data_IF_368257487669
#
_entry.id   IF_368257487669
#
_cell.length_a   1.000
_cell.length_b   1.000
_cell.length_c   1.000
_cell.angle_alpha   90.00
_cell.angle_beta   90.00
_cell.angle_gamma   90.00
#
_symmetry.space_group_name_H-M   'P 1'
#
loop_
_entity.id
_entity.type
_entity.pdbx_description
1 polymer ?
#
# COMPACT_ATOMS: atom_id res chain seq x y z
N UNK A 1 19.16 21.38 -22.36
CA UNK A 1 20.39 21.86 -23.94
C UNK A 1 20.61 21.08 -24.14
N UNK A 2 20.70 19.39 -24.23
CA UNK A 2 21.25 18.50 -24.32
C UNK A 2 20.23 17.41 -25.39
N UNK A 3 18.89 17.76 -25.23
CA UNK A 3 17.62 17.61 -25.68
C UNK A 3 16.96 15.89 -25.19
N UNK A 4 17.82 15.87 -23.96
CA UNK A 4 17.66 14.51 -23.33
C UNK A 4 16.18 14.69 -22.39
N UNK A 5 15.32 13.93 -22.35
CA UNK A 5 14.54 13.86 -21.20
C UNK A 5 13.87 12.48 -20.96
N UNK A 6 13.16 12.84 -20.03
CA UNK A 6 12.14 11.63 -19.95
C UNK A 6 10.64 11.59 -20.57
N UNK A 7 10.12 10.50 -20.62
CA UNK A 7 9.15 10.30 -21.32
C UNK A 7 8.20 9.51 -21.09
N UNK A 8 6.74 9.67 -19.90
CA UNK A 8 6.18 8.64 -19.66
C UNK A 8 4.48 8.73 -19.98
N UNK A 9 4.38 7.95 -20.40
CA UNK A 9 2.92 7.76 -21.18
C UNK A 9 2.31 6.63 -20.39
N UNK A 10 1.11 6.81 -20.77
CA UNK A 10 0.28 5.68 -20.25
C UNK A 10 -1.62 5.49 -20.59
N UNK A 11 -1.92 4.29 -21.03
CA UNK A 11 -3.04 3.60 -21.00
C UNK A 11 -3.70 4.87 -20.59
N UNK A 12 -5.47 5.00 -21.20
CA UNK A 12 -6.32 6.44 -20.60
C UNK A 12 -6.71 6.36 -19.61
N UNK A 13 -6.37 5.52 -18.51
CA UNK A 13 -6.82 4.96 -17.06
C UNK A 13 -6.35 6.01 -16.24
N UNK A 14 -5.25 5.60 -16.70
CA UNK A 14 -4.31 6.60 -15.71
C UNK A 14 -3.77 8.18 -15.98
N UNK A 15 -4.81 9.08 -15.84
CA UNK A 15 -4.71 10.20 -15.98
C UNK A 15 -4.13 11.39 -15.08
N UNK A 16 -4.17 11.18 -14.47
CA UNK A 16 -2.69 12.12 -13.42
C UNK A 16 -1.29 12.35 -13.98
N UNK A 17 -0.71 13.26 -13.76
CA UNK A 17 0.47 13.36 -13.86
C UNK A 17 1.22 14.64 -12.91
N UNK A 18 2.15 14.46 -12.20
CA UNK A 18 2.41 15.39 -11.13
C UNK A 18 4.18 15.31 -11.21
N UNK A 19 4.74 16.42 -10.99
CA UNK A 19 6.69 16.75 -11.08
C UNK A 19 6.07 17.18 -9.39
N UNK A 20 7.26 16.51 -9.05
CA UNK A 20 7.09 16.73 -7.26
C UNK A 20 8.54 16.84 -6.95
N UNK A 21 8.64 18.32 -6.16
CA UNK A 21 10.54 18.85 -6.06
C UNK A 21 10.61 18.82 -4.49
N UNK A 22 11.69 18.71 -3.98
CA UNK A 22 11.84 18.88 -2.53
C UNK A 22 11.85 19.96 -2.06
N UNK A 23 12.36 21.53 -3.21
CA UNK A 23 12.63 22.68 -2.69
C UNK A 23 13.83 22.93 -2.37
N UNK A 24 14.03 23.70 -2.30
CA UNK A 24 15.67 24.45 -1.69
C UNK A 24 16.09 24.87 -0.51
N UNK A 25 15.25 24.33 0.86
CA UNK A 25 15.11 24.79 1.77
C UNK A 25 16.07 24.06 2.70
N UNK A 26 16.77 23.98 3.66
CA UNK A 26 18.02 23.02 4.02
C UNK A 26 17.21 21.98 4.38
N UNK A 27 16.28 21.44 4.93
CA UNK A 27 15.77 20.32 5.43
C UNK A 27 15.55 19.40 4.00
N UNK A 28 14.84 20.24 2.92
CA UNK A 28 14.81 19.70 1.91
C UNK A 28 15.88 19.30 1.55
N UNK A 29 17.55 19.92 1.88
CA UNK A 29 18.84 19.39 0.85
C UNK A 29 19.16 18.12 1.80
N UNK A 30 19.24 18.26 3.06
CA UNK A 30 19.21 17.61 3.94
C UNK A 30 18.52 15.80 3.69
N UNK A 31 17.04 16.01 2.86
CA UNK A 31 16.33 14.87 2.97
C UNK A 31 16.86 14.30 1.41
N UNK A 32 16.90 15.29 0.57
CA UNK A 32 17.59 14.61 -0.74
C UNK A 32 19.54 13.93 -0.90
N UNK A 33 19.78 14.60 0.22
CA UNK A 33 21.44 13.96 0.67
C UNK A 33 21.25 12.71 0.94
N UNK A 34 19.90 12.65 2.14
CA UNK A 34 19.96 11.12 2.72
C UNK A 34 19.47 10.33 1.84
N UNK A 35 18.49 10.12 1.39
CA UNK A 35 17.54 9.48 0.27
C UNK A 35 18.92 9.32 -1.18
N UNK A 36 19.47 10.31 -1.44
CA UNK A 36 20.33 9.70 -2.65
C UNK A 36 22.10 9.35 -2.45
N UNK A 37 22.07 9.14 -1.00
CA UNK A 37 23.46 8.88 -0.70
C UNK A 37 24.63 10.04 -0.94
N UNK A 38 23.91 10.94 -1.24
CA UNK A 38 24.97 12.12 -1.87
C UNK A 38 24.70 12.04 -3.30
N UNK A 39 24.33 10.87 -4.06
CA UNK A 39 24.13 11.32 -5.27
C UNK A 39 23.40 12.84 -6.36
N UNK A 40 22.96 13.45 -5.39
CA UNK A 40 22.52 14.83 -6.09
C UNK A 40 20.89 14.74 -5.59
N UNK A 41 20.51 16.40 -5.89
CA UNK A 41 19.29 16.75 -6.28
C UNK A 41 18.43 15.78 -7.36
N UNK A 42 17.08 15.46 -7.46
CA UNK A 42 16.33 14.74 -7.88
C UNK A 42 14.52 15.24 -8.20
N UNK A 43 13.68 15.21 -9.43
CA UNK A 43 12.53 15.29 -9.07
C UNK A 43 12.22 14.61 -9.46
N UNK A 44 10.97 14.12 -8.99
CA UNK A 44 9.84 13.04 -9.30
C UNK A 44 8.64 13.23 -10.01
N UNK A 45 9.00 11.88 -11.02
CA UNK A 45 7.97 11.87 -12.29
C UNK A 45 6.81 11.04 -11.32
N UNK A 46 5.51 11.76 -11.09
CA UNK A 46 4.45 10.69 -10.34
C UNK A 46 3.28 10.47 -11.47
N UNK A 47 2.66 9.32 -11.65
CA UNK A 47 1.58 9.16 -12.21
C UNK A 47 0.61 8.35 -10.90
N UNK A 48 -0.50 8.90 -11.33
CA UNK A 48 -1.65 8.21 -10.49
C UNK A 48 -3.13 8.34 -10.90
N UNK A 49 -4.32 7.99 -10.18
CA UNK A 49 -5.55 7.64 -10.84
C UNK A 49 -5.82 8.95 -10.09
N UNK A 50 -5.89 9.38 -9.08
CA UNK A 50 -6.20 10.43 -8.86
C UNK A 50 -5.29 12.10 -8.76
N UNK A 51 -5.90 12.86 -9.14
CA UNK A 51 -5.44 14.07 -9.31
C UNK A 51 -4.37 14.50 -8.58
N UNK A 52 -4.28 13.91 -7.21
CA UNK A 52 -3.38 14.72 -6.47
C UNK A 52 -3.34 13.34 -4.93
N UNK A 53 -2.34 13.72 -4.01
CA UNK A 53 -2.53 12.46 -3.35
C UNK A 53 -3.06 12.14 -2.28
N UNK A 54 -3.93 13.74 -2.00
CA UNK A 54 -5.00 13.68 -1.28
C UNK A 54 -6.25 13.61 -1.76
N UNK A 55 -6.30 13.05 -3.13
CA UNK A 55 -7.85 12.98 -4.00
C UNK A 55 -8.27 11.63 -3.80
N UNK A 56 -8.81 10.62 -2.89
CA UNK A 56 -9.24 9.73 -3.15
C UNK A 56 -10.36 9.44 -4.04
N UNK A 57 -10.08 8.40 -4.70
CA UNK A 57 -11.31 7.76 -5.64
C UNK A 57 -11.64 6.45 -5.13
N UNK A 58 -13.32 6.71 -5.19
CA UNK A 58 -13.88 5.96 -4.68
C UNK A 58 -13.72 3.93 -5.27
N UNK A 59 -13.50 2.89 -4.43
CA UNK A 59 -13.20 1.81 -5.28
C UNK A 59 -14.24 0.74 -5.04
N UNK A 60 -15.85 0.57 -5.87
CA UNK A 60 -16.23 -0.15 -5.40
C UNK A 60 -16.10 -1.47 -5.16
N UNK A 61 -16.62 -2.45 -4.34
CA UNK A 61 -16.73 -3.87 -4.16
C UNK A 61 -16.70 -4.62 -5.57
N UNK A 62 -16.01 -5.53 -6.07
CA UNK A 62 -15.61 -6.53 -7.30
C UNK A 62 -15.60 -5.67 -8.60
N UNK A 63 -14.55 -4.55 -8.29
CA UNK A 63 -14.26 -3.94 -9.50
C UNK A 63 -12.55 -3.78 -9.66
N UNK A 64 -12.22 -4.21 -10.77
CA UNK A 64 -11.34 -4.29 -11.21
C UNK A 64 -10.27 -3.14 -11.88
N UNK A 65 -9.59 -2.38 -11.99
CA UNK A 65 -8.72 -1.13 -12.45
C UNK A 65 -7.43 -2.06 -12.62
N UNK A 66 -6.97 -1.42 -14.45
CA UNK A 66 -5.97 -2.03 -15.21
C UNK A 66 -5.43 -0.97 -15.99
N UNK A 67 -4.15 -0.69 -16.00
CA UNK A 67 -3.47 0.00 -16.79
C UNK A 67 -1.97 -0.25 -17.14
N UNK A 68 -1.20 0.58 -18.32
CA UNK A 68 0.13 0.50 -18.29
C UNK A 68 0.27 1.53 -18.43
N UNK A 69 1.91 1.28 -18.08
CA UNK A 69 3.08 2.42 -18.21
C UNK A 69 3.71 2.40 -19.15
N UNK A 70 4.38 2.78 -19.76
CA UNK A 70 6.13 3.52 -20.43
C UNK A 70 6.76 4.76 -20.26
N UNK A 71 8.32 3.56 -19.50
CA UNK A 71 9.14 4.69 -19.27
C UNK A 71 9.99 5.04 -20.49
N UNK A 72 10.92 5.71 -20.89
CA UNK A 72 12.08 5.92 -21.89
C UNK A 72 12.14 7.12 -21.97
N UNK A 73 13.36 7.05 -22.61
CA UNK A 73 13.93 8.39 -22.82
C UNK A 73 13.42 8.84 -24.17
N UNK A 74 13.23 10.29 -23.89
CA UNK A 74 12.91 10.93 -24.94
C UNK A 74 13.97 12.39 -25.61
N UNK A 75 14.60 11.54 -26.65
CA UNK A 75 15.78 12.36 -27.36
C UNK A 75 15.63 12.64 -28.70
N UNK A 76 15.36 13.29 -29.34
CA UNK A 76 15.53 13.87 -30.51
C UNK A 76 16.09 15.29 -30.78
N UNK A 77 16.79 15.81 -31.72
CA UNK A 77 17.06 16.97 -31.79
C UNK A 77 16.05 17.76 -33.05
N UNK A 78 15.13 17.34 -33.37
CA UNK A 78 13.63 17.93 -33.84
C UNK A 78 12.76 17.88 -32.75
N UNK A 79 12.52 16.85 -31.94
CA UNK A 79 11.52 17.30 -30.66
C UNK A 79 11.89 18.41 -29.72
N UNK A 80 13.51 18.58 -29.69
CA UNK A 80 13.97 19.88 -28.68
C UNK A 80 13.84 21.00 -29.33
N UNK A 81 13.56 21.58 -31.32
CA UNK A 81 13.84 22.35 -31.65
C UNK A 81 12.14 22.52 -31.20
N UNK A 82 11.20 22.04 -31.56
CA UNK A 82 9.90 22.05 -31.39
C UNK A 82 9.47 22.26 -30.38
N UNK A 83 9.86 22.54 -28.88
CA UNK A 83 10.05 22.04 -27.44
C UNK A 83 10.20 23.70 -27.14
N UNK A 84 11.59 23.58 -27.16
CA UNK A 84 12.13 25.03 -26.40
C UNK A 84 11.65 26.15 -26.77
N UNK A 85 11.09 27.51 -26.30
CA UNK A 85 11.22 28.66 -26.31
C UNK A 85 9.90 28.86 -26.97
N UNK A 86 8.63 27.69 -26.87
CA UNK A 86 7.41 27.56 -27.53
C UNK A 86 6.41 27.58 -26.08
N UNK A 87 5.44 28.25 -26.30
CA UNK A 87 4.29 28.02 -25.53
C UNK A 87 4.02 26.68 -24.91
N UNK A 88 3.30 26.64 -23.52
CA UNK A 88 2.67 25.54 -23.09
C UNK A 88 1.47 24.85 -24.49
N UNK A 89 0.79 25.53 -25.12
CA UNK A 89 -0.31 24.97 -26.14
C UNK A 89 0.53 24.18 -27.22
N UNK A 90 1.38 25.21 -27.96
CA UNK A 90 2.12 24.33 -28.59
C UNK A 90 3.03 23.07 -28.54
N UNK A 91 4.01 23.23 -27.08
CA UNK A 91 4.42 22.22 -27.06
C UNK A 91 3.11 20.76 -26.90
N UNK A 92 2.48 21.07 -26.12
CA UNK A 92 1.19 20.00 -25.91
C UNK A 92 0.69 19.80 -27.34
N UNK A 93 0.54 20.46 -28.59
CA UNK A 93 0.00 20.30 -29.70
C UNK A 93 0.89 19.33 -30.22
N UNK A 94 2.32 19.82 -30.33
CA UNK A 94 3.49 18.66 -30.76
C UNK A 94 3.14 17.31 -30.14
N UNK A 95 3.55 17.18 -28.98
CA UNK A 95 3.86 16.26 -28.13
C UNK A 95 2.53 15.22 -28.77
N UNK A 96 0.98 15.96 -28.90
CA UNK A 96 0.51 15.15 -28.86
C UNK A 96 -0.08 14.17 -30.54
N UNK A 97 0.70 14.79 -31.29
CA UNK A 97 0.50 14.93 -32.70
C UNK A 97 1.88 13.92 -33.04
N UNK A 98 2.77 14.14 -32.25
CA UNK A 98 3.86 13.36 -31.39
C UNK A 98 3.38 11.63 -31.76
N UNK A 99 2.77 11.81 -30.53
CA UNK A 99 2.25 10.53 -30.34
C UNK A 99 0.94 9.91 -30.77
N UNK A 100 0.20 10.36 -31.56
CA UNK A 100 -0.54 9.91 -32.49
C UNK A 100 0.11 9.68 -33.66
N UNK A 101 1.18 10.54 -34.59
CA UNK A 101 1.75 9.39 -35.82
C UNK A 101 2.70 8.57 -35.40
N UNK A 102 3.09 8.17 -33.92
CA UNK A 102 4.07 7.11 -33.57
C UNK A 102 2.71 5.60 -33.07
N UNK A 103 1.30 6.35 -32.66
CA UNK A 103 1.10 5.59 -32.58
C UNK A 103 0.97 4.44 -30.93
N UNK A 104 1.99 5.37 -30.29
CA UNK A 104 2.55 4.76 -29.17
C UNK A 104 1.26 4.79 -27.81
N UNK A 105 0.46 5.40 -28.23
CA UNK A 105 -0.46 4.96 -27.17
C UNK A 105 -1.55 3.80 -27.99
N UNK A 106 -1.60 3.43 -28.74
CA UNK A 106 -2.41 2.37 -29.28
C UNK A 106 -1.96 1.28 -29.23
N UNK A 107 -0.44 1.12 -29.11
CA UNK A 107 0.88 0.15 -28.83
C UNK A 107 0.30 -0.69 -27.46
N UNK A 108 0.63 0.60 -26.83
CA UNK A 108 0.73 0.23 -25.51
C UNK A 108 -1.30 -0.23 -25.50
N UNK A 109 -2.17 0.02 -25.48
CA UNK A 109 -3.15 -0.60 -25.08
C UNK A 109 -3.45 -2.10 -25.85
N UNK A 110 -2.77 -2.02 -27.19
CA UNK A 110 -2.54 -3.20 -27.51
C UNK A 110 -1.68 -4.41 -27.02
N UNK A 111 -0.91 -3.73 -25.99
CA UNK A 111 0.19 -4.74 -25.20
C UNK A 111 -0.50 -4.96 -23.85
N UNK A 112 -1.11 -3.93 -23.46
CA UNK A 112 -2.35 -4.32 -22.21
C UNK A 112 -3.37 -5.42 -22.00
N UNK A 113 -3.52 -5.56 -23.45
CA UNK A 113 -4.67 -6.39 -24.08
C UNK A 113 -3.93 -7.96 -23.85
N UNK A 114 -2.61 -8.19 -24.70
CA UNK A 114 -1.97 -9.44 -24.83
C UNK A 114 -1.66 -9.93 -23.13
N UNK A 115 -1.00 -8.76 -22.34
CA UNK A 115 -0.68 -9.14 -21.21
C UNK A 115 -1.76 -9.47 -19.99
N UNK A 116 -2.61 -8.93 -20.06
CA UNK A 116 -3.93 -8.80 -19.14
C UNK A 116 -4.08 -10.17 -18.68
N UNK A 117 -3.99 -11.29 -19.17
CA UNK A 117 -4.13 -12.48 -18.68
C UNK A 117 -3.08 -13.04 -17.92
N UNK A 118 -1.73 -12.65 -17.95
CA UNK A 118 -0.67 -12.56 -17.36
C UNK A 118 -0.67 -12.72 -16.17
N UNK A 119 -1.87 -11.79 -15.79
CA UNK A 119 -2.00 -11.47 -13.99
C UNK A 119 -2.96 -12.43 -13.54
N UNK A 120 -3.35 -13.32 -14.23
CA UNK A 120 -4.46 -14.60 -14.25
C UNK A 120 -3.43 -16.02 -14.12
N UNK A 121 -1.95 -15.78 -14.80
CA UNK A 121 -1.45 -17.28 -14.90
C UNK A 121 -0.95 -17.68 -13.93
N UNK A 122 -0.62 -18.87 -13.44
CA UNK A 122 0.12 -19.34 -12.54
C UNK A 122 1.39 -19.17 -12.71
N UNK A 123 2.03 -18.86 -11.27
CA UNK A 123 3.27 -18.69 -11.21
C UNK A 123 4.48 -19.18 -10.30
N UNK A 124 5.60 -18.73 -10.55
CA UNK A 124 6.61 -19.86 -9.31
C UNK A 124 6.48 -18.23 -8.17
N UNK A 125 6.63 -18.91 -7.41
CA UNK A 125 7.11 -18.35 -6.02
C UNK A 125 8.48 -17.78 -5.65
N UNK A 126 8.88 -17.04 -6.07
CA UNK A 126 10.18 -16.52 -5.84
C UNK A 126 10.72 -15.82 -4.31
N UNK A 127 9.70 -15.11 -3.76
CA UNK A 127 9.78 -14.35 -2.12
C UNK A 127 8.03 -14.69 -1.83
N UNK A 128 8.57 -15.41 -0.71
CA UNK A 128 6.98 -15.49 0.09
C UNK A 128 6.74 -14.20 0.41
N UNK A 129 5.58 -13.75 0.78
CA UNK A 129 4.55 -12.62 1.47
C UNK A 129 4.14 -12.87 2.80
N UNK A 130 3.85 -12.46 3.67
CA UNK A 130 3.29 -13.00 5.46
C UNK A 130 2.40 -13.63 5.31
N UNK A 131 1.77 -14.70 3.95
CA UNK A 131 0.75 -15.92 3.99
C UNK A 131 -0.47 -15.45 4.73
N UNK A 132 -0.55 -14.24 5.30
CA UNK A 132 -1.92 -14.42 6.03
C UNK A 132 -3.39 -14.37 5.45
N UNK A 133 -3.09 -14.35 4.02
CA UNK A 133 -4.07 -14.41 2.65
C UNK A 133 -4.54 -16.10 3.10
N UNK A 134 -3.43 -16.75 3.30
CA UNK A 134 -3.91 -18.25 3.13
C UNK A 134 -5.75 -18.38 4.19
N UNK A 135 -5.71 -16.89 4.94
CA UNK A 135 -6.76 -17.60 6.09
C UNK A 135 -8.19 -17.03 5.65
N UNK A 136 -7.64 -16.46 4.21
CA UNK A 136 -9.31 -15.90 3.25
C UNK A 136 -9.98 -16.83 2.79
N UNK A 137 -10.97 -17.78 2.79
CA UNK A 137 -11.45 -18.90 1.82
C UNK A 137 -11.73 -18.62 0.11
N UNK A 138 -11.78 -17.16 -0.02
CA UNK A 138 -12.04 -16.57 -1.31
C UNK A 138 -11.00 -16.52 -2.00
N UNK A 139 -10.01 -16.35 -1.04
CA UNK A 139 -8.27 -16.48 -2.46
C UNK A 139 -8.24 -17.76 -2.86
N UNK A 140 -8.16 -18.65 -1.69
CA UNK A 140 -8.17 -20.47 -2.15
C UNK A 140 -8.10 -20.61 -3.07
N UNK A 141 -9.80 -20.18 -3.86
CA UNK A 141 -10.33 -20.40 -5.23
C UNK A 141 -9.49 -19.84 -6.31
N UNK A 142 -8.52 -19.24 -6.28
CA UNK A 142 -7.48 -18.51 -7.37
C UNK A 142 -6.28 -18.92 -7.39
N UNK A 143 -6.30 -19.87 -8.10
CA UNK A 143 -5.23 -20.68 -8.47
C UNK A 143 -3.89 -19.55 -9.07
N UNK A 144 -4.11 -18.62 -9.20
CA UNK A 144 -2.79 -17.66 -9.87
C UNK A 144 -2.31 -16.63 -8.41
N UNK A 145 -3.28 -17.36 -7.45
CA UNK A 145 -2.72 -16.75 -5.96
C UNK A 145 -1.63 -17.84 -5.21
N UNK A 146 -0.60 -17.58 -4.89
CA UNK A 146 0.14 -18.46 -3.72
C UNK A 146 0.89 -17.55 -2.46
N UNK A 147 0.12 -18.26 -1.19
CA UNK A 147 0.34 -18.15 0.14
C UNK A 147 1.34 -19.24 0.42
N UNK A 148 2.72 -18.56 1.18
CA UNK A 148 3.23 -19.28 1.91
C UNK A 148 2.34 -20.41 3.11
N UNK A 149 3.59 -21.52 3.03
CA UNK A 149 3.00 -21.99 3.80
C UNK A 149 3.38 -21.63 5.71
N UNK A 150 2.28 -22.06 6.42
CA UNK A 150 2.55 -21.25 8.01
C UNK A 150 3.54 -21.12 8.54
N UNK A 151 3.90 -19.85 9.37
CA UNK A 151 4.39 -19.77 10.20
C UNK A 151 4.22 -19.78 11.29
N UNK A 152 4.95 -19.40 12.64
CA UNK A 152 4.26 -19.63 13.62
C UNK A 152 3.71 -18.84 14.19
N UNK A 153 3.99 -17.28 13.43
CA UNK A 153 3.06 -16.75 14.10
C UNK A 153 1.43 -17.03 13.16
N UNK A 154 1.17 -17.33 12.45
CA UNK A 154 0.32 -17.83 11.38
C UNK A 154 -0.64 -19.07 12.42
N UNK A 155 0.55 -19.83 12.72
CA UNK A 155 -0.29 -20.80 14.10
C UNK A 155 -1.14 -20.27 14.93
N UNK A 156 0.08 -19.64 15.61
CA UNK A 156 -0.72 -19.11 17.10
C UNK A 156 -2.42 -18.08 16.61
N UNK A 157 -2.41 -17.42 15.77
CA UNK A 157 -4.10 -16.94 15.02
C UNK A 157 -4.96 -17.83 14.47
N UNK A 158 -4.27 -18.90 13.94
CA UNK A 158 -5.42 -20.04 13.68
C UNK A 158 -5.67 -20.73 14.92
N UNK A 159 -5.36 -21.14 15.86
CA UNK A 159 -5.37 -21.43 16.78
C UNK A 159 -6.75 -20.46 17.66
N UNK A 160 -6.03 -19.17 17.49
CA UNK A 160 -7.22 -18.42 18.39
C UNK A 160 -8.66 -18.21 17.36
N UNK A 161 -8.66 -18.62 16.22
CA UNK A 161 -9.63 -18.62 15.13
C UNK A 161 -10.41 -19.56 15.78
N UNK A 162 -9.85 -20.77 15.96
CA UNK A 162 -10.71 -21.87 16.24
C UNK A 162 -11.16 -22.25 17.60
N UNK A 163 -10.15 -22.03 18.79
CA UNK A 163 -10.45 -21.83 19.88
C UNK A 163 -11.09 -20.59 20.70
N UNK A 164 -10.56 -19.68 20.05
CA UNK A 164 -10.78 -18.48 20.64
C UNK A 164 -10.10 -17.99 21.78
N UNK A 165 -8.76 -18.75 21.85
CA UNK A 165 -7.67 -18.49 22.94
C UNK A 165 -6.40 -17.70 22.14
N UNK A 166 -6.70 -16.91 22.69
CA UNK A 166 -5.14 -15.65 21.57
C UNK A 166 -3.25 -16.12 22.60
N UNK A 167 -2.61 -16.17 22.11
CA UNK A 167 -1.64 -16.77 22.58
C UNK A 167 -1.17 -15.10 23.26
N UNK A 168 -0.36 -14.93 24.60
CA UNK A 168 -0.04 -13.79 25.33
C UNK A 168 1.49 -14.03 25.39
N UNK A 169 2.06 -13.39 24.08
CA UNK A 169 3.65 -12.96 23.91
C UNK A 169 3.78 -12.40 25.51
N UNK A 170 5.47 -12.67 25.46
CA UNK A 170 6.64 -11.84 26.20
C UNK A 170 5.89 -10.27 25.89
N UNK A 171 5.70 -9.29 26.90
CA UNK A 171 5.87 -7.89 26.68
C UNK A 171 6.30 -7.06 26.24
N UNK A 172 8.04 -7.97 26.28
CA UNK A 172 9.18 -7.08 25.40
C UNK A 172 9.38 -7.46 23.87
N UNK A 173 7.99 -8.42 23.43
CA UNK A 173 8.02 -9.36 21.87
C UNK A 173 7.43 -8.23 21.72
N UNK A 174 7.68 -7.81 19.87
CA UNK A 174 7.11 -6.55 19.21
C UNK A 174 5.66 -7.43 18.80
N UNK A 175 4.17 -6.91 18.42
CA UNK A 175 3.27 -7.41 18.11
C UNK A 175 3.62 -8.30 16.44
N UNK A 176 3.16 -9.12 16.25
CA UNK A 176 3.48 -8.85 14.86
C UNK A 176 2.57 -9.55 13.61
N UNK A 177 1.22 -9.29 14.10
CA UNK A 177 0.00 -8.92 13.23
C UNK A 177 -1.26 -8.34 14.12
N UNK A 178 -1.59 -7.19 13.30
CA UNK A 178 -2.85 -6.59 13.45
C UNK A 178 -4.18 -7.33 12.63
N UNK A 179 -5.26 -7.59 12.77
CA UNK A 179 -6.60 -8.25 12.48
C UNK A 179 -7.39 -6.77 12.75
N UNK A 180 -7.56 -7.07 11.58
CA UNK A 180 -9.15 -5.85 11.96
C UNK A 180 -10.04 -6.16 11.59
N UNK A 181 -11.39 -5.43 11.43
CA UNK A 181 -12.92 -5.61 10.84
C UNK A 181 -14.05 -6.28 11.89
N UNK A 182 -15.28 -5.69 11.71
CA UNK A 182 -16.28 -6.22 12.81
C UNK A 182 -16.17 -7.49 13.56
N UNK A 183 -16.27 -8.42 12.34
CA UNK A 183 -15.82 -9.60 12.83
C UNK A 183 -15.40 -10.13 13.80
N UNK A 184 -14.38 -9.89 13.65
CA UNK A 184 -12.96 -9.95 14.79
C UNK A 184 -13.04 -9.15 16.05
N UNK A 185 -13.73 -7.84 15.75
CA UNK A 185 -13.47 -7.24 16.91
C UNK A 185 -14.86 -7.82 18.08
N UNK A 186 -15.62 -8.23 17.55
CA UNK A 186 -16.84 -8.95 17.98
C UNK A 186 -16.50 -10.51 18.54
N UNK A 187 -15.58 -11.22 17.88
CA UNK A 187 -15.26 -12.08 18.43
C UNK A 187 -14.04 -12.02 19.46
N UNK A 188 -13.52 -10.81 19.29
CA UNK A 188 -12.45 -10.56 20.24
C UNK A 188 -13.12 -9.85 21.42
N UNK A 189 -13.98 -9.46 21.41
CA UNK A 189 -15.30 -9.35 22.90
C UNK A 189 -15.40 -10.17 23.49
N UNK A 190 -15.88 -11.47 22.85
CA UNK A 190 -16.76 -12.23 23.29
C UNK A 190 -15.92 -12.95 23.67
N UNK A 191 -13.88 -13.40 23.41
CA UNK A 191 -13.43 -14.38 24.38
C UNK A 191 -12.82 -13.91 25.03
N UNK A 192 -13.22 -11.96 25.23
CA UNK A 192 -12.15 -11.69 26.35
C UNK A 192 -12.93 -10.82 27.51
N UNK A 193 -13.96 -10.46 27.22
CA UNK A 193 -14.69 -9.21 28.04
C UNK A 193 -15.83 -10.22 29.22
N UNK A 194 -15.42 -10.94 29.19
CA UNK A 194 -16.24 -11.91 30.24
C UNK A 194 -15.73 -12.58 31.24
N UNK A 195 -15.93 -12.29 32.64
CA UNK A 195 -14.96 -13.45 33.49
C UNK A 195 -15.01 -14.84 33.11
N UNK A 196 -13.77 -15.65 33.35
CA UNK A 196 -13.62 -16.84 32.45
C UNK A 196 -13.80 -17.32 31.28
N UNK A 197 -14.05 -16.03 30.57
CA UNK A 197 -13.32 -16.04 29.01
C UNK A 197 -12.41 -16.58 29.14
N UNK A 198 -11.46 -16.74 27.57
CA UNK A 198 -10.07 -17.32 27.63
C UNK A 198 -9.27 -16.76 27.75
N UNK A 199 -9.40 -15.48 27.17
CA UNK A 199 -8.28 -14.34 27.16
C UNK A 199 -8.34 -12.86 28.21
N UNK A 200 -9.64 -13.68 29.65
CA UNK A 200 -9.99 -12.23 30.61
C UNK A 200 -8.54 -11.72 31.33
N UNK A 201 -7.40 -12.59 31.30
CA UNK A 201 -6.07 -12.33 31.85
C UNK A 201 -5.52 -12.02 31.02
N UNK A 202 -5.53 -11.86 29.89
CA UNK A 202 -4.47 -11.35 28.33
C UNK A 202 -4.31 -10.07 28.03
N UNK A 203 -3.51 -9.58 28.64
CA UNK A 203 -2.94 -8.19 27.94
C UNK A 203 -2.64 -8.05 26.58
N UNK A 204 -2.46 -8.51 26.08
CA UNK A 204 -2.55 -8.56 24.41
C UNK A 204 -4.05 -8.22 24.11
N UNK A 205 -4.49 -9.86 24.35
CA UNK A 205 -6.42 -9.25 23.63
C UNK A 205 -6.57 -7.96 23.84
N UNK A 206 -6.65 -7.56 25.44
CA UNK A 206 -6.74 -5.94 25.36
C UNK A 206 -6.51 -4.92 24.79
N UNK A 207 -4.73 -5.30 24.54
CA UNK A 207 -3.77 -4.04 23.86
C UNK A 207 -4.64 -4.06 22.11
N UNK A 208 -5.14 -5.51 21.85
CA UNK A 208 -5.74 -5.94 20.43
C UNK A 208 -7.01 -4.76 20.32
N UNK A 209 -7.97 -5.13 21.86
CA UNK A 209 -8.90 -4.32 21.92
C UNK A 209 -8.80 -2.72 21.93
N UNK A 210 -8.11 -1.90 22.32
CA UNK A 210 -7.64 -1.06 22.22
C UNK A 210 -7.10 -0.24 20.92
N UNK A 211 -6.58 -0.99 20.07
CA UNK A 211 -6.31 -0.67 18.55
C UNK A 211 -7.50 -0.56 17.59
N UNK A 212 -8.56 -1.53 17.95
CA UNK A 212 -9.84 -2.06 17.07
C UNK A 212 -10.78 -1.03 17.63
N UNK A 213 -10.87 -0.42 18.86
CA UNK A 213 -11.67 0.68 19.15
C UNK A 213 -11.31 1.90 18.97
N UNK A 214 -9.86 1.86 19.20
CA UNK A 214 -9.05 3.77 18.59
C UNK A 214 -9.62 3.96 17.13
N UNK A 215 -9.63 2.98 16.29
CA UNK A 215 -10.05 2.84 14.59
C UNK A 215 -11.08 2.95 14.55
N UNK A 216 -12.01 2.38 15.44
CA UNK A 216 -13.33 2.89 15.55
C UNK A 216 -14.08 4.58 15.73
N UNK A 217 -12.95 5.28 16.21
CA UNK A 217 -13.34 6.90 17.08
C UNK A 217 -13.81 6.61 18.63
N UNK A 218 -13.78 5.31 19.02
CA UNK A 218 -14.39 5.28 20.53
C UNK A 218 -13.40 5.00 21.03
N UNK A 219 -12.26 6.40 21.07
CA UNK A 219 -11.29 6.72 22.15
C UNK A 219 -11.71 6.57 23.81
N UNK A 220 -12.34 6.87 24.40
CA UNK A 220 -13.02 6.16 25.59
C UNK A 220 -12.34 5.23 26.17
N UNK A 221 -13.18 4.08 24.99
CA UNK A 221 -13.06 2.91 24.95
C UNK A 221 -11.73 1.89 25.19
N UNK A 222 -11.11 2.38 24.26
CA UNK A 222 -9.57 2.91 23.31
C UNK A 222 -8.70 2.65 24.68
N UNK A 223 -8.94 3.58 25.37
CA UNK A 223 -7.80 4.21 26.89
C UNK A 223 -8.04 2.96 27.58
N UNK A 224 -9.62 2.57 28.09
CA UNK A 224 -9.78 1.81 29.11
C UNK A 224 -9.44 0.50 28.77
N UNK A 225 -9.24 0.08 27.52
CA UNK A 225 -8.45 -1.20 26.86
C UNK A 225 -6.96 -1.03 27.18
N UNK A 226 -6.88 -0.18 27.15
CA UNK A 226 -4.92 -0.21 26.83
C UNK A 226 -4.58 0.11 28.45
N UNK A 227 -5.65 0.46 29.43
CA UNK A 227 -5.30 0.64 30.83
C UNK A 227 -5.36 -0.80 31.39
N UNK A 228 -6.49 -1.28 30.66
CA UNK A 228 -6.28 -2.69 31.56
C UNK A 228 -5.24 -3.82 31.33
N UNK A 229 -5.12 -3.11 29.64
CA UNK A 229 -4.08 -4.01 29.58
C UNK A 229 -2.56 -3.54 30.50
N UNK A 230 -2.22 -2.58 30.76
CA UNK A 230 -1.22 -2.29 31.75
C UNK A 230 -1.21 -2.56 32.90
N UNK A 231 -2.28 -3.02 33.26
CA UNK A 231 -3.14 -3.28 34.76
C UNK A 231 -2.39 -4.74 35.24
N UNK A 232 -2.62 -5.99 34.23
CA UNK A 232 -2.48 -6.92 33.87
C UNK A 232 -0.90 -7.65 33.73
N UNK A 233 -0.28 -6.62 32.56
CA UNK A 233 0.47 -6.33 32.24
C UNK A 233 1.50 -5.05 31.90
N UNK A 234 2.85 -4.34 32.48
CA UNK A 234 3.18 -3.56 32.22
C UNK A 234 4.08 -3.88 30.80
N UNK A 235 3.61 -2.68 29.93
CA UNK A 235 4.05 -3.14 28.27
C UNK A 235 4.26 -1.52 27.79
N UNK A 236 5.24 -1.49 26.35
CA UNK A 236 5.38 -0.52 26.11
C UNK A 236 4.48 -0.39 24.38
N UNK A 237 3.59 -1.12 24.22
CA UNK A 237 2.51 -0.76 23.43
C UNK A 237 1.58 -0.64 23.72
N UNK A 238 0.86 -1.05 24.84
CA UNK A 238 -0.64 -0.28 25.87
C UNK A 238 0.30 1.03 25.94
N UNK A 239 1.20 1.23 26.47
CA UNK A 239 1.65 2.49 26.81
C UNK A 239 1.87 3.69 25.49
N UNK A 240 2.20 3.33 24.79
CA UNK A 240 2.17 3.77 23.10
C UNK A 240 0.64 4.40 22.79
N UNK A 241 -0.20 3.50 22.94
CA UNK A 241 -1.49 3.94 22.69
C UNK A 241 -2.00 4.74 23.16
N UNK A 242 -1.62 4.89 24.35
CA UNK A 242 -2.50 5.94 25.51
C UNK A 242 -2.07 7.37 24.90
#
# INVERSE_FOLDING_TARGET
ETGYGLLQISTDRLRSRKLFSWGNQDASNHWQEYLTDKAGRYLEIQAGLGKTQYGCIPMAPHTAWEWMECYGPAYSEELTAEIYDKSFEERKRYITDYLQKTQLIGKLEEELKKTKKMALTEAELITPGSGYGAFRKEYARTGHLKFVKKTESMEKWEHFFETGELHCPDPGTEPDAFWNGEEFLAYLKKTTLKPLAPNYENWYAYYHLGILEFRKGNDKIAKEMYETSLKLQENAWALHGL
#
